data_IF_921654167675
#
_entry.id   IF_921654167675
#
_cell.length_a   1.000
_cell.length_b   1.000
_cell.length_c   1.000
_cell.angle_alpha   90.00
_cell.angle_beta   90.00
_cell.angle_gamma   90.00
#
_symmetry.space_group_name_H-M   'P 1'
#
loop_
_entity.id
_entity.type
_entity.pdbx_description
1 polymer ?
#
# COMPACT_ATOMS: atom_id res chain seq x y z
N UNK A 1 -19.68 24.42 4.23
CA UNK A 1 -19.03 24.20 2.76
C UNK A 1 -17.55 24.14 3.33
N UNK A 2 -16.46 22.81 2.92
CA UNK A 2 -15.66 22.75 2.55
C UNK A 2 -15.47 21.39 1.50
N UNK A 3 -15.31 21.54 0.16
CA UNK A 3 -14.92 20.17 -0.93
C UNK A 3 -13.47 19.94 -0.38
N UNK A 4 -13.43 18.75 -0.72
CA UNK A 4 -12.23 17.80 -0.25
C UNK A 4 -12.58 17.33 -1.88
N UNK A 5 -11.57 17.35 -2.52
CA UNK A 5 -11.45 16.74 -3.96
C UNK A 5 -10.46 15.46 -3.78
N UNK A 6 -11.18 14.80 -4.24
CA UNK A 6 -10.44 13.28 -4.41
C UNK A 6 -9.40 13.64 -6.05
N UNK A 7 -8.04 12.95 -5.52
CA UNK A 7 -7.09 13.28 -6.58
C UNK A 7 -7.44 12.49 -7.51
N UNK A 8 -6.54 13.32 -8.94
CA UNK A 8 -6.75 12.73 -10.23
C UNK A 8 -6.37 11.59 -10.23
N UNK A 9 -5.73 10.59 -9.29
CA UNK A 9 -4.70 9.42 -8.99
C UNK A 9 -5.20 8.42 -8.77
N UNK A 10 -6.40 9.04 -7.54
CA UNK A 10 -7.25 7.85 -7.35
C UNK A 10 -8.52 7.91 -7.81
N UNK A 11 -9.34 8.67 -8.85
CA UNK A 11 -10.20 9.00 -9.39
C UNK A 11 -9.38 7.64 -11.19
N UNK A 12 -8.61 7.82 -10.93
CA UNK A 12 -7.62 7.07 -12.19
C UNK A 12 -7.41 5.63 -12.06
N UNK A 13 -7.16 5.36 -10.72
CA UNK A 13 -7.23 3.78 -10.31
C UNK A 13 -8.80 3.15 -10.46
N UNK A 14 -9.72 4.13 -9.64
CA UNK A 14 -10.98 3.08 -9.41
C UNK A 14 -11.52 3.37 -10.94
N UNK A 15 -11.08 4.18 -11.64
CA UNK A 15 -11.66 4.26 -13.26
C UNK A 15 -10.91 3.05 -13.94
N UNK A 16 -9.87 2.70 -13.61
CA UNK A 16 -8.67 1.28 -14.04
C UNK A 16 -9.27 0.16 -13.62
N UNK A 17 -9.72 -0.34 -12.17
CA UNK A 17 -10.24 -0.90 -12.11
C UNK A 17 -11.96 -1.46 -12.33
N UNK A 18 -12.76 -0.35 -12.33
CA UNK A 18 -13.74 -0.18 -13.04
C UNK A 18 -13.61 -0.39 -14.63
N UNK A 19 -13.18 -0.53 -15.30
CA UNK A 19 -12.76 -0.75 -16.90
C UNK A 19 -12.34 -2.28 -17.29
N UNK A 20 -11.59 -2.73 -16.38
CA UNK A 20 -11.32 -4.21 -15.91
C UNK A 20 -12.75 -5.09 -15.99
N UNK A 21 -13.56 -4.41 -14.65
CA UNK A 21 -15.56 -5.11 -14.66
C UNK A 21 -15.80 -4.79 -15.64
N UNK A 22 -15.71 -3.75 -16.44
CA UNK A 22 -16.53 -3.15 -17.56
C UNK A 22 -16.31 -3.29 -19.01
N UNK A 23 -14.77 -4.18 -18.59
CA UNK A 23 -14.60 -4.65 -20.92
C UNK A 23 -14.60 -6.50 -20.36
N UNK A 24 -15.90 -7.17 -20.27
CA UNK A 24 -15.90 -8.33 -21.12
C UNK A 24 -15.65 -8.38 -22.05
N UNK A 25 -15.12 -9.44 -22.97
CA UNK A 25 -14.37 -10.03 -24.04
C UNK A 25 -16.16 -10.49 -24.34
N UNK A 26 -15.96 -9.86 -25.04
CA UNK A 26 -16.88 -9.77 -26.64
C UNK A 26 -18.12 -10.55 -26.28
N UNK A 27 -18.78 -11.05 -25.33
CA UNK A 27 -20.35 -11.11 -25.33
C UNK A 27 -21.47 -10.95 -24.50
N UNK A 28 -22.00 -9.90 -25.32
CA UNK A 28 -23.67 -9.27 -24.59
C UNK A 28 -23.13 -7.43 -24.07
N UNK A 29 -24.40 -6.75 -25.50
CA UNK A 29 -24.63 -5.70 -25.05
C UNK A 29 -25.24 -5.37 -23.57
N UNK A 30 -24.79 -4.87 -22.38
CA UNK A 30 -25.20 -4.60 -21.33
C UNK A 30 -26.74 -4.24 -21.45
N UNK A 31 -27.74 -4.41 -19.86
CA UNK A 31 -29.56 -4.28 -20.29
C UNK A 31 -29.39 -2.71 -19.52
N UNK A 32 -30.29 -2.32 -20.27
CA UNK A 32 -30.56 -0.74 -19.24
C UNK A 32 -30.64 -0.81 -18.01
N UNK A 33 -30.75 -1.74 -17.57
CA UNK A 33 -30.67 -2.26 -15.97
C UNK A 33 -29.35 -1.70 -15.11
N UNK A 34 -28.16 -2.24 -15.94
CA UNK A 34 -27.20 -2.06 -15.78
C UNK A 34 -26.29 -0.36 -15.59
N UNK A 35 -26.61 0.28 -16.69
CA UNK A 35 -26.26 1.55 -17.04
C UNK A 35 -26.79 1.99 -15.87
N UNK A 36 -28.15 1.87 -15.44
CA UNK A 36 -28.73 2.83 -14.33
C UNK A 36 -28.23 2.75 -13.16
N UNK A 37 -28.07 1.11 -12.62
CA UNK A 37 -27.25 0.68 -11.90
C UNK A 37 -25.79 1.62 -11.60
N UNK A 38 -25.02 1.63 -12.48
CA UNK A 38 -23.64 2.35 -12.74
C UNK A 38 -23.85 3.83 -12.59
N UNK A 39 -24.78 4.58 -12.92
CA UNK A 39 -24.68 5.98 -13.06
C UNK A 39 -25.33 6.03 -11.47
N UNK A 40 -26.11 5.60 -10.57
CA UNK A 40 -26.16 5.01 -9.35
C UNK A 40 -25.55 5.36 -8.32
N UNK A 41 -24.18 4.15 -8.32
CA UNK A 41 -22.91 3.84 -8.31
C UNK A 41 -22.07 5.00 -8.59
N UNK A 42 -21.97 5.44 -9.63
CA UNK A 42 -21.17 6.86 -9.85
C UNK A 42 -22.05 8.09 -8.83
N UNK A 43 -23.13 8.22 -8.81
CA UNK A 43 -23.45 9.08 -8.27
C UNK A 43 -23.72 9.39 -6.88
N UNK A 44 -23.91 8.32 -6.06
CA UNK A 44 -23.14 7.58 -4.74
C UNK A 44 -21.83 8.22 -4.58
N UNK A 45 -20.74 7.54 -5.59
CA UNK A 45 -19.51 7.59 -4.71
C UNK A 45 -19.03 9.07 -5.18
N UNK A 46 -19.57 9.77 -6.26
CA UNK A 46 -19.46 11.11 -6.48
C UNK A 46 -20.12 12.24 -5.49
N UNK A 47 -20.70 12.09 -5.33
CA UNK A 47 -21.52 12.92 -3.77
C UNK A 47 -22.73 13.43 -4.21
N UNK A 48 -22.66 13.01 -5.42
CA UNK A 48 -23.61 13.82 -6.36
C UNK A 48 -25.21 13.53 -6.70
N UNK A 49 -25.23 12.10 -5.41
CA UNK A 49 -26.16 11.35 -5.25
C UNK A 49 -26.79 11.63 -3.81
N UNK A 50 -27.53 12.45 -2.71
CA UNK A 50 -27.70 12.01 -1.23
C UNK A 50 -28.64 10.68 -1.75
N UNK A 51 -28.80 9.81 -1.00
CA UNK A 51 -29.74 8.31 -0.63
C UNK A 51 -30.43 9.26 0.61
N UNK A 52 -31.27 9.97 0.05
CA UNK A 52 -32.68 10.39 0.85
C UNK A 52 -33.52 9.15 0.23
N UNK A 53 -33.77 7.90 1.38
CA UNK A 53 -34.43 7.32 1.48
C UNK A 53 -34.00 6.01 0.47
N UNK A 54 -32.91 5.38 1.08
CA UNK A 54 -33.13 3.91 0.37
C UNK A 54 -33.87 3.03 1.22
N UNK A 55 -35.32 2.41 0.99
CA UNK A 55 -35.98 1.80 1.86
C UNK A 55 -35.14 0.06 1.29
N UNK A 56 -33.64 0.13 0.28
CA UNK A 56 -33.29 -1.30 0.93
C UNK A 56 -31.88 -0.76 0.89
N UNK A 57 -31.19 -1.96 1.56
CA UNK A 57 -29.84 -1.92 2.02
C UNK A 57 -29.14 -1.82 0.74
N UNK A 58 -28.13 -1.10 0.53
CA UNK A 58 -27.00 -1.34 -0.48
C UNK A 58 -25.55 -1.93 0.78
N UNK A 59 -25.56 -3.17 -0.09
CA UNK A 59 -23.78 -4.03 0.32
C UNK A 59 -23.00 -3.52 -0.16
N UNK A 60 -22.17 -2.88 0.12
CA UNK A 60 -20.87 -3.05 -0.41
C UNK A 60 -19.75 -3.58 0.08
N UNK A 61 -19.54 -4.66 -0.42
CA UNK A 61 -18.53 -5.69 0.12
C UNK A 61 -16.96 -5.04 -0.73
N UNK A 62 -16.32 -4.82 0.54
CA UNK A 62 -14.71 -4.43 0.03
C UNK A 62 -13.78 -5.50 0.93
N UNK A 63 -12.86 -6.29 0.65
CA UNK A 63 -11.79 -6.55 1.67
C UNK A 63 -11.82 -5.14 2.50
N UNK A 64 -11.46 -5.37 3.59
CA UNK A 64 -10.82 -4.36 4.50
C UNK A 64 -9.71 -5.53 5.62
N UNK A 65 -9.04 -5.03 6.25
CA UNK A 65 -7.98 -5.63 7.10
C UNK A 65 -8.37 -5.25 8.42
N UNK A 66 -8.57 -6.22 9.08
CA UNK A 66 -9.35 -6.32 10.41
C UNK A 66 -9.02 -5.54 11.57
N UNK A 67 -7.33 -4.72 11.26
CA UNK A 67 -6.99 -3.73 12.72
C UNK A 67 -7.24 -2.42 12.22
N UNK A 68 -7.51 -2.11 10.89
CA UNK A 68 -7.65 -0.84 9.99
C UNK A 68 -9.26 -0.21 10.29
N UNK A 69 -10.11 -1.22 11.05
CA UNK A 69 -11.19 -1.14 10.86
C UNK A 69 -11.49 -0.08 11.98
N UNK A 70 -11.04 -0.48 13.26
CA UNK A 70 -10.99 0.58 14.45
C UNK A 70 -10.36 1.58 14.36
N UNK A 71 -9.65 1.70 13.44
CA UNK A 71 -8.94 3.46 13.51
C UNK A 71 -10.25 4.32 12.91
N UNK A 72 -11.37 3.62 11.72
CA UNK A 72 -11.94 4.12 11.03
C UNK A 72 -13.50 4.11 11.70
N UNK A 73 -13.81 3.70 12.75
CA UNK A 73 -15.02 3.35 13.58
C UNK A 73 -15.08 4.54 14.52
N UNK A 74 -13.99 5.16 14.67
CA UNK A 74 -14.08 6.13 15.69
C UNK A 74 -14.03 7.85 14.99
N UNK A 75 -14.18 7.47 14.47
CA UNK A 75 -14.35 8.98 14.03
C UNK A 75 -15.62 9.11 13.32
N UNK A 76 -17.23 8.81 13.30
CA UNK A 76 -17.88 8.72 12.94
C UNK A 76 -19.19 8.95 14.47
N UNK A 77 -19.54 10.29 14.06
CA UNK A 77 -20.43 11.09 15.10
C UNK A 77 -21.87 9.97 15.52
N UNK A 78 -21.88 10.04 17.04
CA UNK A 78 -23.47 9.38 17.59
C UNK A 78 -24.65 10.03 17.24
N UNK A 79 -24.85 11.25 16.30
CA UNK A 79 -26.28 11.66 16.05
C UNK A 79 -26.78 10.76 15.70
N UNK A 80 -28.02 9.91 15.95
CA UNK A 80 -28.78 8.67 15.10
C UNK A 80 -29.64 9.24 13.80
N UNK A 81 -29.36 8.68 13.03
CA UNK A 81 -30.01 8.28 11.87
C UNK A 81 -29.52 8.20 10.84
N UNK A 82 -30.55 7.29 10.50
CA UNK A 82 -30.11 5.49 9.52
C UNK A 82 -28.97 4.94 9.78
N UNK A 83 -28.45 3.52 10.34
CA UNK A 83 -27.69 2.33 10.49
C UNK A 83 -27.30 2.04 8.82
N UNK A 84 -26.51 2.28 8.46
CA UNK A 84 -25.47 1.89 7.51
C UNK A 84 -24.72 0.51 7.87
N UNK A 85 -25.30 -0.60 7.79
CA UNK A 85 -24.60 -1.96 8.47
C UNK A 85 -23.90 -2.24 7.10
N UNK A 86 -22.80 -2.03 7.23
CA UNK A 86 -21.53 -2.88 6.94
C UNK A 86 -21.47 -4.09 7.16
N UNK A 87 -20.95 -5.40 6.72
CA UNK A 87 -21.04 -6.72 6.71
C UNK A 87 -19.75 -6.72 5.95
N UNK A 88 -18.61 -7.07 7.20
CA UNK A 88 -17.11 -7.10 6.28
C UNK A 88 -17.00 -8.51 6.46
N UNK A 89 -16.87 -9.51 5.69
CA UNK A 89 -16.15 -10.64 5.02
C UNK A 89 -15.44 -11.08 4.47
N UNK A 90 -13.94 -10.75 5.21
CA UNK A 90 -12.66 -11.33 4.94
C UNK A 90 -12.23 -11.32 5.95
N UNK A 91 -12.19 -12.21 7.41
CA UNK A 91 -11.15 -11.97 8.06
C UNK A 91 -9.77 -12.14 7.97
N UNK A 92 -8.74 -11.31 7.35
CA UNK A 92 -7.45 -11.42 7.64
C UNK A 92 -6.95 -11.82 8.91
N UNK A 93 -6.69 -13.02 9.33
CA UNK A 93 -6.35 -13.36 10.86
C UNK A 93 -5.66 -12.60 11.39
N UNK A 94 -5.27 -12.61 12.77
CA UNK A 94 -4.20 -12.06 13.12
C UNK A 94 -2.91 -12.82 13.49
N UNK A 95 -2.33 -12.91 12.01
CA UNK A 95 -1.43 -13.67 11.48
C UNK A 95 -0.14 -12.97 11.42
N UNK A 96 0.99 -13.58 12.65
CA UNK A 96 2.48 -13.10 12.64
C UNK A 96 3.10 -12.72 11.29
N UNK A 97 3.56 -11.82 11.20
CA UNK A 97 4.46 -11.49 10.24
C UNK A 97 5.79 -11.96 10.69
N UNK A 98 6.21 -13.47 9.37
CA UNK A 98 7.58 -14.01 9.70
C UNK A 98 8.51 -13.15 9.69
N UNK A 99 8.50 -12.95 7.47
CA UNK A 99 9.60 -12.97 6.89
C UNK A 99 9.27 -11.60 6.15
N UNK A 100 10.18 -10.75 5.90
CA UNK A 100 10.16 -9.22 5.30
C UNK A 100 11.14 -9.73 4.04
N UNK A 101 10.77 -9.54 2.81
CA UNK A 101 10.57 -9.66 1.29
C UNK A 101 10.48 -8.12 0.60
N UNK A 102 12.28 -7.78 0.08
CA UNK A 102 11.87 -6.65 -0.53
C UNK A 102 13.08 -6.74 -2.06
N UNK A 103 11.93 -6.15 -3.01
CA UNK A 103 12.63 -6.55 -4.58
C UNK A 103 12.45 -4.92 -4.84
N UNK A 104 13.98 -4.61 -5.52
CA UNK A 104 13.57 -3.10 -5.94
C UNK A 104 14.62 -3.51 -7.19
N UNK A 105 14.42 -2.50 -7.95
CA UNK A 105 14.78 -2.24 -9.15
C UNK A 105 15.90 -0.99 -9.19
N UNK A 106 16.72 -0.79 -9.77
CA UNK A 106 17.65 0.31 -9.83
C UNK A 106 17.39 0.52 -10.93
N UNK A 107 16.96 1.97 -11.24
CA UNK A 107 17.15 2.87 -12.45
C UNK A 107 18.31 2.77 -13.36
N UNK A 108 17.81 2.84 -14.55
CA UNK A 108 18.95 2.59 -16.14
C UNK A 108 19.89 3.75 -16.03
N UNK A 109 19.26 4.77 -15.43
CA UNK A 109 20.33 5.91 -15.20
C UNK A 109 22.03 5.79 -15.13
N UNK A 110 22.53 6.89 -15.63
CA UNK A 110 24.37 6.81 -15.41
C UNK A 110 24.40 7.12 -14.29
N UNK A 111 25.13 6.17 -12.80
CA UNK A 111 25.17 7.04 -11.30
C UNK A 111 24.24 6.20 -10.99
N UNK A 112 23.20 4.93 -11.13
CA UNK A 112 22.06 4.91 -10.50
C UNK A 112 22.49 4.25 -9.23
N UNK A 113 23.66 3.43 -9.48
CA UNK A 113 23.99 2.36 -8.40
C UNK A 113 24.27 2.99 -7.52
N UNK A 114 24.97 2.18 -6.15
CA UNK A 114 25.52 2.86 -4.98
C UNK A 114 26.67 1.54 -4.46
N UNK A 115 27.57 1.73 -3.42
CA UNK A 115 28.47 0.99 -3.37
C UNK A 115 27.67 0.77 -1.39
N UNK A 116 27.09 1.82 -0.98
CA UNK A 116 26.78 1.91 0.26
C UNK A 116 25.61 1.13 0.33
N UNK A 117 25.46 0.01 0.72
CA UNK A 117 23.87 -0.68 1.00
C UNK A 117 23.26 0.29 1.88
N UNK A 118 21.77 0.63 1.14
CA UNK A 118 20.80 0.99 2.50
C UNK A 118 20.61 0.46 3.53
N UNK A 119 19.79 1.52 4.58
CA UNK A 119 19.24 0.96 6.05
C UNK A 119 17.54 1.26 5.27
N UNK A 120 17.15 0.25 5.57
CA UNK A 120 15.82 -0.06 6.21
C UNK A 120 15.60 -0.19 6.88
N UNK A 121 13.92 0.84 7.06
CA UNK A 121 13.54 0.71 9.12
C UNK A 121 11.94 0.80 8.43
N UNK A 122 11.50 -0.11 9.20
CA UNK A 122 10.06 -0.40 9.83
C UNK A 122 9.66 0.25 11.37
N UNK A 123 8.17 0.54 11.05
CA UNK A 123 7.74 1.52 11.90
C UNK A 123 7.00 0.31 12.72
N UNK A 124 6.46 -0.27 13.48
CA UNK A 124 5.47 -0.40 14.59
C UNK A 124 4.83 -0.07 16.04
N UNK A 125 3.65 0.27 15.84
CA UNK A 125 3.34 1.55 17.01
C UNK A 125 4.05 2.57 17.03
N UNK A 126 4.61 2.41 18.19
CA UNK A 126 5.74 3.60 18.63
C UNK A 126 6.98 3.42 18.71
N UNK A 127 7.60 1.81 18.23
CA UNK A 127 8.75 1.42 17.69
C UNK A 127 9.14 1.74 16.45
N UNK A 128 10.88 1.45 16.73
CA UNK A 128 11.57 1.41 14.62
C UNK A 128 12.44 0.97 15.12
N UNK A 129 12.27 0.14 14.20
CA UNK A 129 13.17 -1.35 13.59
C UNK A 129 14.20 -0.88 12.47
N UNK A 130 15.16 -1.64 12.47
CA UNK A 130 15.96 -1.26 11.23
C UNK A 130 17.15 -2.16 10.69
N UNK A 131 17.52 -2.12 9.90
CA UNK A 131 18.31 -3.70 9.32
C UNK A 131 19.19 -2.58 7.64
N UNK A 132 20.09 -3.01 7.48
CA UNK A 132 20.73 -2.73 6.55
C UNK A 132 20.52 -3.57 5.52
N UNK A 133 20.26 -3.64 4.15
CA UNK A 133 20.21 -4.19 3.05
C UNK A 133 21.68 -5.13 2.99
N UNK A 134 21.61 -6.34 2.91
CA UNK A 134 23.20 -6.85 2.82
C UNK A 134 23.58 -6.77 1.48
N UNK A 135 24.46 -6.61 1.31
CA UNK A 135 25.08 -6.62 -0.08
C UNK A 135 24.81 -8.15 -0.55
N UNK A 136 24.04 -8.75 -1.52
CA UNK A 136 24.03 -10.12 -1.95
C UNK A 136 25.44 -10.58 -2.33
N UNK A 137 25.67 -12.14 -2.97
CA UNK A 137 26.72 -12.19 -3.16
C UNK A 137 26.88 -11.72 -4.65
N UNK A 138 27.13 -10.58 -5.47
CA UNK A 138 27.18 -10.62 -6.53
C UNK A 138 27.55 -8.69 -6.90
N UNK A 139 26.69 -8.60 -7.73
CA UNK A 139 27.12 -7.09 -8.37
C UNK A 139 25.39 -6.51 -7.95
N UNK A 140 25.51 -6.22 -7.14
CA UNK A 140 23.71 -5.26 -6.20
C UNK A 140 23.86 -3.76 -6.94
N UNK A 141 22.28 -3.65 -6.76
CA UNK A 141 22.35 -2.30 -6.98
C UNK A 141 22.67 -1.87 -8.16
N UNK A 142 23.30 -2.74 -9.14
CA UNK A 142 23.35 -2.63 -10.69
C UNK A 142 22.87 -1.59 -11.49
N UNK A 143 23.11 -0.99 -12.03
CA UNK A 143 22.34 0.18 -13.07
C UNK A 143 21.14 -1.03 -14.07
N UNK A 144 20.08 -0.56 -13.89
CA UNK A 144 18.76 -1.74 -14.36
C UNK A 144 18.56 -3.12 -13.93
N UNK A 145 19.09 -3.17 -12.94
CA UNK A 145 19.43 -4.68 -11.83
C UNK A 145 18.28 -4.64 -11.17
N UNK A 146 17.79 -5.61 -10.80
CA UNK A 146 16.89 -5.94 -9.51
C UNK A 146 17.27 -6.70 -8.56
N UNK A 147 16.54 -6.65 -7.31
CA UNK A 147 17.54 -7.61 -6.23
C UNK A 147 16.70 -7.86 -5.69
N UNK A 148 16.79 -9.26 -4.66
CA UNK A 148 16.05 -9.33 -3.88
C UNK A 148 16.41 -9.62 -1.99
N UNK A 149 15.85 -8.76 -1.07
CA UNK A 149 16.49 -9.05 -0.26
C UNK A 149 15.43 -9.86 0.38
N UNK A 150 16.16 -10.59 2.04
CA UNK A 150 14.64 -11.56 2.81
C UNK A 150 15.51 -11.42 3.87
N UNK A 151 14.23 -11.13 4.90
CA UNK A 151 14.55 -10.51 6.33
C UNK A 151 13.89 -11.21 7.31
N UNK A 152 14.28 -12.04 8.44
CA UNK A 152 13.14 -12.32 9.60
C UNK A 152 12.83 -11.19 10.19
N UNK A 153 11.77 -11.00 10.28
CA UNK A 153 11.50 -10.11 11.62
C UNK A 153 12.14 -9.71 12.78
N UNK A 154 12.87 -10.67 13.29
CA UNK A 154 13.27 -10.39 14.70
C UNK A 154 15.38 -9.52 14.03
N UNK A 155 15.14 -9.29 13.00
CA UNK A 155 16.31 -8.69 12.77
C UNK A 155 16.41 -7.70 12.85
N UNK A 156 14.78 -6.64 12.77
CA UNK A 156 14.62 -5.49 12.88
C UNK A 156 15.01 -5.11 14.58
N UNK A 157 14.73 -6.13 15.41
CA UNK A 157 15.18 -6.10 16.90
C UNK A 157 13.68 -5.38 17.55
N UNK A 158 12.41 -5.48 17.02
CA UNK A 158 11.17 -5.56 17.85
C UNK A 158 11.07 -6.12 19.25
N UNK A 159 10.23 -5.63 20.19
CA UNK A 159 10.07 -6.02 21.10
C UNK A 159 8.97 -7.23 21.40
N UNK A 160 7.80 -7.00 20.69
CA UNK A 160 7.24 -7.43 20.37
C UNK A 160 7.43 -8.79 19.48
N UNK A 161 6.42 -9.92 20.19
CA UNK A 161 6.96 -11.54 19.53
C UNK A 161 5.85 -12.09 18.38
N UNK A 162 5.14 -10.97 18.06
CA UNK A 162 4.08 -11.11 17.03
C UNK A 162 3.92 -9.74 16.53
N UNK A 163 4.15 -9.21 15.51
CA UNK A 163 3.78 -8.31 14.99
C UNK A 163 2.69 -8.49 12.76
N UNK A 164 1.69 -7.91 13.61
CA UNK A 164 0.91 -7.90 12.42
C UNK A 164 0.74 -7.38 11.12
N UNK A 165 0.61 -7.71 9.87
CA UNK A 165 0.57 -6.44 9.18
C UNK A 165 -0.19 -5.16 9.36
N UNK A 166 -0.94 -5.23 10.00
CA UNK A 166 -1.43 -4.36 10.60
C UNK A 166 -1.29 -3.17 11.68
N UNK A 167 0.21 -3.65 12.47
CA UNK A 167 0.59 -2.93 13.58
C UNK A 167 1.85 -2.11 12.10
N UNK A 168 1.95 -2.95 11.65
CA UNK A 168 3.45 -1.75 10.46
C UNK A 168 2.96 -0.42 9.88
N UNK A 169 2.82 0.79 10.68
CA UNK A 169 2.34 2.24 10.95
C UNK A 169 3.28 2.75 9.56
N UNK A 170 4.48 1.99 9.09
CA UNK A 170 5.40 2.70 8.24
C UNK A 170 6.59 1.87 7.71
N UNK A 171 7.15 2.29 6.63
CA UNK A 171 8.16 2.01 5.97
C UNK A 171 9.27 3.14 5.58
N UNK A 172 10.27 2.67 5.47
CA UNK A 172 11.31 3.63 4.82
C UNK A 172 12.95 3.07 4.12
N UNK A 173 13.41 3.56 3.36
CA UNK A 173 14.62 3.59 2.94
C UNK A 173 15.26 5.08 3.44
N UNK A 174 16.83 4.32 4.16
CA UNK A 174 17.84 5.46 4.32
C UNK A 174 18.86 5.03 3.04
N UNK A 175 19.66 6.45 3.03
CA UNK A 175 21.22 5.98 2.53
C UNK A 175 22.13 5.55 3.42
N UNK A 176 22.46 4.23 2.88
CA UNK A 176 24.01 3.92 3.90
C UNK A 176 24.94 4.49 4.02
N UNK A 177 25.16 5.83 3.25
CA UNK A 177 26.18 6.67 3.20
C UNK A 177 26.08 7.74 1.84
N UNK A 178 27.45 8.31 1.79
CA UNK A 178 26.95 9.30 0.17
C UNK A 178 27.46 8.99 -1.28
N UNK A 179 26.74 8.10 -1.43
CA UNK A 179 26.80 7.09 -2.58
C UNK A 179 25.53 7.13 -2.78
N UNK A 180 24.89 7.66 -4.30
CA UNK A 180 23.12 7.80 -3.97
C UNK A 180 22.85 6.68 -4.45
N UNK A 181 21.47 6.25 -4.59
CA UNK A 181 20.89 5.06 -5.26
C UNK A 181 19.71 6.00 -5.71
N UNK A 182 19.79 5.64 -7.48
CA UNK A 182 18.31 5.71 -7.53
C UNK A 182 17.30 4.60 -8.35
N UNK A 183 16.26 4.70 -7.26
CA UNK A 183 15.27 3.42 -7.29
C UNK A 183 14.07 3.88 -8.20
N UNK A 184 14.09 2.65 -9.11
CA UNK A 184 12.92 2.93 -10.33
C UNK A 184 11.65 2.40 -10.24
N UNK A 185 11.87 1.15 -9.27
CA UNK A 185 10.65 0.54 -8.77
C UNK A 185 11.49 -0.29 -7.56
N UNK A 186 10.21 -0.43 -6.34
CA UNK A 186 10.39 -1.04 -5.15
C UNK A 186 8.90 -1.62 -4.68
N UNK A 187 8.70 -3.09 -4.31
CA UNK A 187 7.87 -3.46 -3.61
C UNK A 187 8.63 -4.05 -2.48
N UNK A 188 7.47 -4.00 -1.07
CA UNK A 188 7.61 -4.98 -0.06
C UNK A 188 6.47 -6.17 0.27
N UNK A 189 6.95 -7.15 0.87
CA UNK A 189 6.22 -7.99 0.96
C UNK A 189 6.30 -8.84 2.16
N UNK A 190 5.44 -9.66 2.65
CA UNK A 190 5.50 -10.40 3.99
C UNK A 190 4.81 -11.69 4.37
N UNK A 191 5.79 -12.71 4.63
CA UNK A 191 5.40 -14.29 4.74
C UNK A 191 4.63 -14.47 6.17
N UNK A 192 3.22 -14.23 6.17
CA UNK A 192 2.50 -14.80 7.47
C UNK A 192 2.76 -15.98 7.84
N UNK A 193 2.16 -16.25 9.09
CA UNK A 193 2.46 -17.78 9.43
C UNK A 193 1.55 -18.29 9.32
N UNK A 194 0.32 -18.19 8.69
CA UNK A 194 -0.32 -18.54 7.57
C UNK A 194 -0.20 -19.06 6.28
N UNK A 195 1.17 -18.87 6.09
CA UNK A 195 2.26 -19.21 4.77
C UNK A 195 2.12 -18.19 3.79
N UNK A 196 0.97 -17.13 4.03
CA UNK A 196 0.82 -16.55 2.66
C UNK A 196 1.63 -15.41 2.62
N UNK A 197 1.84 -14.84 1.44
CA UNK A 197 2.21 -14.16 0.96
C UNK A 197 2.09 -12.29 1.05
N UNK A 198 1.61 -11.12 1.76
CA UNK A 198 1.00 -10.22 1.28
C UNK A 198 2.15 -9.23 1.25
N UNK A 199 1.28 -8.27 0.01
CA UNK A 199 2.18 -7.60 -0.20
C UNK A 199 1.50 -6.06 0.78
N UNK A 200 2.91 -5.49 1.22
CA UNK A 200 3.18 -4.47 2.03
C UNK A 200 3.19 -2.97 1.79
N UNK A 201 4.14 -3.08 0.80
CA UNK A 201 4.17 -1.34 0.01
C UNK A 201 4.71 -1.97 -1.14
N UNK A 202 4.40 -1.19 -2.08
CA UNK A 202 4.72 -0.59 -3.79
C UNK A 202 4.37 0.45 -3.64
N UNK A 203 5.96 0.97 -4.60
CA UNK A 203 6.19 2.51 -5.33
C UNK A 203 6.62 2.12 -6.72
N UNK A 204 5.38 1.85 -7.59
CA UNK A 204 5.81 1.34 -9.13
C UNK A 204 6.46 2.57 -9.34
N UNK A 205 7.82 2.72 -10.43
CA UNK A 205 7.57 3.86 -11.08
C UNK A 205 8.33 5.11 -10.29
N UNK A 206 8.84 4.88 -9.25
CA UNK A 206 9.10 6.15 -8.27
C UNK A 206 10.12 6.85 -8.82
N UNK A 207 11.30 6.34 -9.58
CA UNK A 207 12.40 7.22 -9.86
C UNK A 207 13.12 8.12 -9.31
N UNK A 208 12.86 7.63 -7.80
CA UNK A 208 13.46 8.61 -7.28
C UNK A 208 15.38 8.27 -6.55
N UNK A 209 15.47 9.10 -5.79
CA UNK A 209 17.06 8.92 -5.61
C UNK A 209 16.85 9.36 -4.01
N UNK A 210 17.61 7.68 -3.12
CA UNK A 210 18.10 8.11 -1.84
C UNK A 210 19.72 8.25 -1.77
N UNK A 211 20.08 9.33 -1.45
CA UNK A 211 21.21 10.17 -1.29
C UNK A 211 21.45 10.84 0.33
N UNK A 212 22.86 10.22 0.94
CA UNK A 212 23.00 10.84 2.31
C UNK A 212 23.79 12.55 1.65
N UNK A 213 24.30 12.32 0.69
CA UNK A 213 24.57 13.91 0.85
C UNK A 213 24.17 14.74 -0.22
N UNK A 214 22.48 14.15 -0.57
CA UNK A 214 21.62 15.11 -1.04
C UNK A 214 20.96 16.16 -0.25
N UNK A 215 19.84 17.11 -0.60
CA UNK A 215 18.72 17.55 0.08
C UNK A 215 17.94 16.36 1.02
N UNK A 216 17.03 17.45 1.56
CA UNK A 216 16.70 16.85 2.89
C UNK A 216 15.58 15.60 2.25
N UNK A 217 15.09 15.62 0.96
CA UNK A 217 14.06 14.71 -0.02
C UNK A 217 15.01 13.34 -0.11
N UNK A 218 16.35 13.50 -0.47
CA UNK A 218 16.79 12.51 -0.55
C UNK A 218 17.31 11.67 0.24
N UNK A 219 16.93 12.16 1.72
CA UNK A 219 17.31 11.70 2.99
C UNK A 219 16.76 10.25 3.27
N UNK A 220 15.58 9.93 2.95
CA UNK A 220 14.52 9.05 3.47
C UNK A 220 13.22 8.99 1.83
N UNK A 221 13.02 7.86 2.19
CA UNK A 221 12.24 7.06 0.98
C UNK A 221 11.44 6.49 1.68
N UNK A 222 10.29 7.25 1.92
CA UNK A 222 8.93 6.69 2.63
C UNK A 222 7.96 5.82 1.75
N UNK A 223 8.33 4.88 1.77
CA UNK A 223 7.60 3.29 1.13
C UNK A 223 5.91 3.50 1.38
N UNK A 224 5.32 3.50 0.60
CA UNK A 224 3.86 3.48 0.18
C UNK A 224 3.01 2.44 0.52
N UNK A 225 2.61 2.48 1.81
CA UNK A 225 2.06 0.97 2.40
C UNK A 225 0.33 0.94 1.74
N UNK A 226 0.08 -0.18 1.71
CA UNK A 226 -1.49 -0.70 1.50
C UNK A 226 -2.49 -0.55 2.36
N UNK A 227 -2.75 0.39 2.36
CA UNK A 227 -4.42 0.63 3.60
C UNK A 227 -5.39 -0.28 3.22
#
# INVERSE_FOLDING_TARGET
>A
AKTQFISRDTWNVARECLNDILSPDDRGSPSRTSETAIEEVKGVLSGKMRLSQASAQVRLNWPVIRGCVDRFANRNDPSGGARTQFSFFDFLDDDCILELDVLAVTGDTKNSFTAHPPILEMTVGDEVGSVQLPPVTGDEFQRGGGDLWRFDIAEFGFTQECIEVCDVDGMALLPGGTDGWKIESIVTQVLTDDREYRVLSSDIGADRWIDGNGGEERRRFDLTLYE
#
